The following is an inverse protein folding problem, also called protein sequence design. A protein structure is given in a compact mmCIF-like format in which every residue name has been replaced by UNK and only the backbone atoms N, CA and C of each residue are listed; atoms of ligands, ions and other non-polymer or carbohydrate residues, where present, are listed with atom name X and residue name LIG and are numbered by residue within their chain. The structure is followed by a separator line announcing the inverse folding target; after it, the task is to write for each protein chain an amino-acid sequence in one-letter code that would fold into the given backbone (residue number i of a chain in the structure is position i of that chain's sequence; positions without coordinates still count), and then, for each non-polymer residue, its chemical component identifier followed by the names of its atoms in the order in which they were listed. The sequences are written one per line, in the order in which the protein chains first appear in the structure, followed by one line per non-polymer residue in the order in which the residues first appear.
data_IF_542885004837
#
_entry.id   IF_542885004837
#
_cell.length_a   1.000
_cell.length_b   1.000
_cell.length_c   1.000
_cell.angle_alpha   90.00
_cell.angle_beta   90.00
_cell.angle_gamma   90.00
#
_symmetry.space_group_name_H-M   'P 1'
#
loop_
_entity.id
_entity.type
_entity.pdbx_description
1 polymer ?
#
# COMPACT_ATOMS: atom_id res chain seq x y z
N UNK A 1 6.84 12.46 -4.20
CA UNK A 1 5.47 11.52 -3.97
C UNK A 1 5.78 10.93 -2.95
N UNK A 2 5.00 9.98 -1.53
CA UNK A 2 5.09 9.40 -0.50
C UNK A 2 4.35 7.61 -0.66
N UNK A 3 5.20 6.74 -1.04
CA UNK A 3 4.69 4.91 -0.98
C UNK A 3 4.39 4.66 0.07
N UNK A 4 3.90 4.09 0.81
CA UNK A 4 3.53 3.39 1.73
C UNK A 4 3.14 1.94 1.11
N UNK A 5 3.90 1.38 1.59
CA UNK A 5 3.72 -0.27 1.12
C UNK A 5 3.33 -1.26 2.48
N UNK A 6 2.22 -1.70 2.05
CA UNK A 6 1.82 -2.86 3.80
C UNK A 6 1.45 -4.61 2.59
N UNK A 7 1.65 -4.98 3.34
CA UNK A 7 1.24 -6.66 3.13
C UNK A 7 1.01 -7.47 3.97
N UNK A 8 -0.29 -8.06 3.82
CA UNK A 8 -1.30 -8.72 4.77
C UNK A 8 -1.35 -9.91 4.64
N UNK A 9 -1.38 -10.97 5.81
CA UNK A 9 -1.51 -12.35 5.42
C UNK A 9 -2.87 -12.64 5.57
N UNK A 10 -4.04 -12.97 4.63
CA UNK A 10 -5.24 -13.45 4.68
C UNK A 10 -5.52 -14.72 5.38
N UNK A 11 -5.01 -15.74 4.88
CA UNK A 11 -4.88 -16.87 5.35
C UNK A 11 -3.35 -17.45 5.10
N UNK A 12 -3.31 -18.85 5.92
CA UNK A 12 -1.84 -19.31 5.92
C UNK A 12 -0.94 -19.41 4.77
N UNK A 13 -1.54 -19.26 3.48
CA UNK A 13 -1.26 -19.52 2.02
C UNK A 13 -1.49 -18.35 1.02
N UNK A 14 -1.85 -17.04 1.48
CA UNK A 14 -2.17 -15.87 0.97
C UNK A 14 -2.27 -14.64 1.64
N UNK A 15 -1.46 -14.21 0.66
CA UNK A 15 -1.09 -12.88 1.29
C UNK A 15 -1.82 -11.44 0.27
N UNK A 16 -1.68 -10.57 1.00
CA UNK A 16 -2.17 -9.54 -0.53
C UNK A 16 -1.38 -7.99 0.07
N UNK A 17 -0.47 -7.73 -1.32
CA UNK A 17 0.61 -6.59 -1.03
C UNK A 17 -0.50 -5.65 -1.74
N UNK A 18 -0.36 -4.23 -0.56
CA UNK A 18 -0.92 -3.49 -1.34
C UNK A 18 0.11 -1.81 -1.24
N UNK A 19 0.41 -1.20 -1.97
CA UNK A 19 1.19 0.16 -2.48
C UNK A 19 0.31 0.84 -2.59
N UNK A 20 0.26 1.88 -1.36
CA UNK A 20 -0.46 3.19 -1.76
C UNK A 20 0.65 4.43 -1.76
N UNK A 21 0.46 5.08 -2.99
CA UNK A 21 0.97 6.12 -3.74
C UNK A 21 0.30 7.64 -3.55
N UNK A 22 1.03 8.09 -2.25
CA UNK A 22 0.12 9.44 -1.74
C UNK A 22 0.81 10.66 -2.78
N UNK A 23 0.07 11.96 -2.91
CA UNK A 23 1.13 13.08 -3.49
C UNK A 23 1.65 13.43 -1.91
N UNK A 24 2.99 13.87 -2.18
CA UNK A 24 3.94 14.40 -0.90
C UNK A 24 3.22 15.74 -0.49
N UNK A 25 2.60 15.59 1.04
CA UNK A 25 2.00 17.15 1.11
C UNK A 25 2.90 17.96 1.78
N UNK A 26 2.34 19.20 1.85
CA UNK A 26 2.85 20.18 2.82
C UNK A 26 3.89 19.34 3.89
N UNK A 27 4.97 20.58 4.89
CA UNK A 27 5.67 20.00 5.90
C UNK A 27 4.14 19.83 6.86
N UNK A 28 4.68 18.91 7.95
CA UNK A 28 3.44 18.60 8.96
C UNK A 28 2.09 18.16 8.43
N UNK A 29 2.02 18.21 7.49
CA UNK A 29 0.52 17.43 6.81
C UNK A 29 -0.16 16.09 6.50
N UNK A 30 -1.19 15.61 6.92
CA UNK A 30 -1.39 14.44 6.71
C UNK A 30 -1.21 14.01 5.63
N UNK A 31 -0.78 12.87 5.08
CA UNK A 31 -1.27 11.96 4.50
C UNK A 31 -2.77 12.12 4.12
N UNK A 32 -3.10 12.58 2.78
CA UNK A 32 -4.57 12.69 2.69
C UNK A 32 -4.70 12.36 1.14
N UNK A 33 -4.20 12.83 -0.39
CA UNK A 33 -4.10 12.45 -1.58
C UNK A 33 -3.65 11.42 -1.90
N UNK A 34 -4.64 10.54 -2.46
CA UNK A 34 -4.06 9.06 -3.06
C UNK A 34 -3.79 9.40 -4.52
N UNK A 35 -2.82 9.09 -5.56
CA UNK A 35 -2.82 9.17 -6.55
C UNK A 35 -2.90 8.04 -7.39
N UNK A 36 -2.07 7.08 -6.74
CA UNK A 36 -2.40 5.35 -7.38
C UNK A 36 -2.38 4.28 -6.06
N UNK A 37 -3.40 3.51 -6.28
CA UNK A 37 -3.30 2.05 -5.48
C UNK A 37 -3.03 0.61 -6.37
N UNK A 38 -1.89 0.26 -5.93
CA UNK A 38 -1.32 -1.24 -6.65
C UNK A 38 -1.85 -2.28 -5.84
N UNK A 39 -2.14 -3.41 -6.42
CA UNK A 39 -2.69 -4.49 -5.53
C UNK A 39 -1.77 -5.81 -6.11
N UNK A 40 -1.09 -6.57 -5.28
CA UNK A 40 -0.52 -7.72 -6.03
C UNK A 40 -1.53 -9.03 -4.59
N UNK A 41 -1.48 -10.18 -5.40
CA UNK A 41 -2.04 -11.44 -4.80
C UNK A 41 -0.90 -12.26 -4.65
N UNK A 42 -0.75 -13.02 -3.99
CA UNK A 42 0.65 -14.18 -3.69
C UNK A 42 -0.03 -15.38 -3.02
N UNK A 43 0.07 -16.49 -3.29
CA UNK A 43 0.16 -17.79 -2.90
C UNK A 43 1.09 -18.32 -2.49
N UNK A 44 1.28 -18.64 -1.67
CA UNK A 44 2.53 -19.68 -1.19
C UNK A 44 1.80 -20.97 -1.77
N UNK A 45 3.33 -21.41 -2.79
CA UNK A 45 3.78 -22.61 -2.56
C UNK A 45 4.04 -23.64 -1.64
#
# INVERSE_FOLDING_TARGET
MVSVDSITLINPNLRIRKIINYQRPPESEPLDKVVLVGFGVEQKA
#
